data_IF_935279767851
#
_entry.id   IF_935279767851
#
_cell.length_a   1.000
_cell.length_b   1.000
_cell.length_c   1.000
_cell.angle_alpha   90.00
_cell.angle_beta   90.00
_cell.angle_gamma   90.00
#
_symmetry.space_group_name_H-M   'P 1'
#
loop_
_entity.id
_entity.type
_entity.pdbx_description
1 polymer ?
#
# COMPACT_ATOMS: atom_id res chain seq x y z
N UNK A 1 22.64 -15.75 17.90
CA UNK A 1 21.30 -15.43 16.66
C UNK A 1 20.94 -14.32 17.19
N UNK A 2 20.82 -13.46 16.52
CA UNK A 2 20.11 -12.12 17.50
C UNK A 2 18.45 -12.46 16.63
N UNK A 3 17.34 -12.06 17.32
CA UNK A 3 16.27 -12.57 17.72
C UNK A 3 15.29 -11.41 17.51
N UNK A 4 14.55 -11.25 16.65
CA UNK A 4 13.29 -10.11 16.47
C UNK A 4 12.03 -10.95 16.27
N UNK A 5 10.91 -9.68 17.31
CA UNK A 5 9.59 -10.66 17.03
C UNK A 5 8.75 -9.26 17.03
N UNK A 6 8.32 -9.67 16.06
CA UNK A 6 7.31 -8.91 15.26
C UNK A 6 5.63 -8.66 15.65
N UNK A 7 5.17 -7.84 15.90
CA UNK A 7 3.56 -7.76 16.92
C UNK A 7 2.89 -7.21 16.06
N UNK A 8 1.31 -7.87 15.75
CA UNK A 8 0.34 -7.25 14.95
C UNK A 8 -0.82 -7.93 15.57
N UNK A 9 -1.99 -7.20 15.31
CA UNK A 9 -3.23 -7.06 16.04
C UNK A 9 -4.12 -7.78 14.86
N UNK A 10 -3.86 -7.47 13.03
CA UNK A 10 -5.14 -7.41 12.64
C UNK A 10 -4.51 -8.99 12.06
N UNK A 11 -5.95 -10.32 11.52
CA UNK A 11 -5.61 -11.33 10.95
C UNK A 11 -6.13 -10.93 9.47
N UNK A 12 -6.45 -10.10 8.90
CA UNK A 12 -7.34 -9.92 7.64
C UNK A 12 -5.41 -9.56 7.09
N UNK A 13 -5.43 -9.95 5.72
CA UNK A 13 -4.01 -9.21 5.37
C UNK A 13 -4.62 -7.86 4.45
N UNK A 14 -4.06 -7.07 4.77
CA UNK A 14 -3.87 -5.56 3.85
C UNK A 14 -2.61 -4.68 3.78
N UNK A 15 -2.62 -3.79 3.21
CA UNK A 15 -0.82 -3.12 3.22
C UNK A 15 0.04 -3.37 4.08
N UNK A 16 -0.66 -3.08 5.14
CA UNK A 16 0.37 -3.13 6.67
C UNK A 16 0.54 -4.27 7.06
N UNK A 17 0.07 -5.19 6.76
CA UNK A 17 0.53 -6.82 7.30
C UNK A 17 1.14 -7.85 5.79
N UNK A 18 0.82 -6.93 4.62
CA UNK A 18 2.17 -7.23 3.85
C UNK A 18 3.75 -6.63 4.22
N UNK A 19 3.46 -5.57 4.42
CA UNK A 19 4.66 -5.09 5.18
C UNK A 19 5.33 -5.96 6.28
N UNK A 20 4.31 -6.13 6.92
CA UNK A 20 4.81 -6.60 8.54
C UNK A 20 5.44 -8.52 7.82
N UNK A 21 5.33 -8.74 6.90
CA UNK A 21 5.37 -10.19 6.25
C UNK A 21 7.16 -9.53 5.33
N UNK A 22 6.46 -8.73 4.56
CA UNK A 22 8.14 -8.14 4.12
C UNK A 22 9.11 -8.01 4.66
N UNK A 23 9.11 -6.87 6.49
CA UNK A 23 10.03 -6.60 7.10
C UNK A 23 10.56 -7.96 7.56
N UNK A 24 9.82 -9.09 8.15
CA UNK A 24 9.87 -10.51 8.31
C UNK A 24 10.95 -10.96 7.66
N UNK A 25 10.79 -11.15 6.38
CA UNK A 25 11.38 -11.78 4.99
C UNK A 25 12.57 -10.92 5.19
N UNK A 26 12.92 -9.89 5.11
CA UNK A 26 14.24 -9.02 5.20
C UNK A 26 15.43 -9.40 6.45
N UNK A 27 14.60 -8.79 7.67
CA UNK A 27 15.10 -9.74 8.52
C UNK A 27 16.13 -11.17 9.12
N UNK A 28 15.12 -12.03 8.24
CA UNK A 28 15.42 -13.42 7.54
C UNK A 28 16.89 -13.59 7.43
N UNK A 29 16.52 -12.48 6.12
CA UNK A 29 17.59 -12.86 5.48
C UNK A 29 18.96 -11.90 5.91
N UNK A 30 18.60 -11.57 6.74
CA UNK A 30 19.97 -11.07 7.52
C UNK A 30 20.28 -11.68 8.86
N UNK A 31 20.22 -12.59 8.89
CA UNK A 31 20.49 -13.51 9.69
C UNK A 31 19.68 -13.71 10.92
N UNK A 32 18.42 -12.80 11.41
CA UNK A 32 17.86 -13.01 12.58
C UNK A 32 16.78 -13.98 12.04
N UNK A 33 16.60 -14.50 13.75
CA UNK A 33 15.72 -15.46 13.66
C UNK A 33 13.85 -14.71 14.63
N UNK A 34 13.22 -14.65 13.40
CA UNK A 34 12.23 -13.81 13.71
C UNK A 34 11.15 -14.77 14.21
N UNK A 35 10.11 -13.97 14.81
CA UNK A 35 8.87 -14.41 15.38
C UNK A 35 7.97 -13.84 15.67
N UNK A 36 6.50 -14.17 14.98
CA UNK A 36 5.32 -13.09 14.68
C UNK A 36 4.78 -13.23 16.21
N UNK A 37 3.85 -12.12 16.44
CA UNK A 37 3.41 -12.28 17.69
C UNK A 37 1.78 -12.12 17.54
N UNK A 38 0.79 -12.80 17.58
CA UNK A 38 -0.39 -11.90 16.94
C UNK A 38 -1.54 -13.11 17.70
N UNK A 39 -3.02 -12.29 17.63
CA UNK A 39 -3.74 -13.11 17.92
C UNK A 39 -4.32 -14.25 17.80
N UNK A 40 -5.31 -14.88 18.96
CA UNK A 40 -5.60 -16.41 18.12
C UNK A 40 -6.83 -15.89 17.54
N UNK A 41 -7.20 -15.19 17.15
CA UNK A 41 -8.67 -14.47 16.09
C UNK A 41 -8.66 -12.91 15.78
N UNK A 42 -8.97 -12.64 14.83
CA UNK A 42 -8.83 -13.79 13.63
C UNK A 42 -7.07 -14.00 13.55
N UNK A 43 -6.59 -14.95 13.11
CA UNK A 43 -5.28 -15.85 12.66
C UNK A 43 -4.41 -16.17 11.73
N UNK A 44 -5.56 -15.44 10.34
CA UNK A 44 -4.95 -14.99 9.29
C UNK A 44 -3.49 -15.01 8.80
N UNK A 45 -3.09 -14.03 9.22
CA UNK A 45 -1.56 -13.71 9.54
C UNK A 45 -0.89 -14.28 9.95
N UNK A 46 -0.93 -14.44 11.11
CA UNK A 46 -0.24 -15.97 12.08
C UNK A 46 0.01 -17.12 11.21
N UNK A 47 -0.87 -17.52 10.36
CA UNK A 47 -1.34 -19.00 9.65
C UNK A 47 0.24 -18.68 8.75
N UNK A 48 -0.55 -17.54 7.84
CA UNK A 48 0.33 -16.89 6.39
C UNK A 48 1.79 -17.26 6.63
N UNK A 49 2.40 -16.11 7.88
CA UNK A 49 3.81 -16.14 8.33
C UNK A 49 4.21 -17.56 9.39
N UNK A 50 3.40 -18.22 9.59
CA UNK A 50 3.91 -19.76 10.06
C UNK A 50 4.16 -20.81 8.51
N UNK A 51 3.29 -20.99 7.27
CA UNK A 51 3.33 -21.32 6.15
C UNK A 51 4.43 -20.96 5.45
N UNK A 52 5.29 -19.21 5.95
CA UNK A 52 6.12 -19.03 5.37
C UNK A 52 7.68 -19.72 6.42
N UNK A 53 7.41 -20.64 7.09
CA UNK A 53 8.04 -21.28 8.32
C UNK A 53 8.50 -20.06 9.14
N UNK A 54 7.89 -19.00 9.51
CA UNK A 54 8.40 -18.27 10.87
C UNK A 54 7.64 -18.84 12.10
N UNK A 55 8.66 -18.39 12.79
CA UNK A 55 7.85 -19.40 14.17
C UNK A 55 6.91 -18.05 15.18
N UNK A 56 6.09 -18.31 15.69
CA UNK A 56 5.15 -17.68 16.45
C UNK A 56 4.35 -17.76 17.27
N UNK A 57 3.82 -16.58 17.93
CA UNK A 57 3.70 -16.43 19.33
C UNK A 57 2.51 -16.34 19.30
N UNK A 58 0.81 -17.46 19.81
CA UNK A 58 0.11 -17.05 19.47
C UNK A 58 -0.65 -16.07 20.93
N UNK A 59 -1.00 -15.22 20.76
CA UNK A 59 -1.83 -14.68 22.32
C UNK A 59 -3.17 -14.91 22.15
N UNK A 60 -3.75 -15.77 23.55
CA UNK A 60 -5.16 -15.62 23.98
C UNK A 60 -6.28 -14.60 23.98
N UNK A 61 -6.33 -14.28 22.07
CA UNK A 61 -7.07 -12.96 22.40
C UNK A 61 -7.82 -13.01 21.09
N UNK A 62 -9.48 -12.60 21.34
CA UNK A 62 -10.35 -12.64 20.31
C UNK A 62 -10.85 -11.36 19.90
N UNK A 63 -10.42 -10.22 20.27
CA UNK A 63 -10.65 -8.77 20.22
C UNK A 63 -9.61 -7.69 20.47
N UNK A 64 -9.51 -6.73 20.29
CA UNK A 64 -8.63 -6.13 20.25
C UNK A 64 -8.03 -5.83 21.88
N UNK A 65 -9.34 -5.50 22.67
CA UNK A 65 -8.60 -5.23 23.71
C UNK A 65 -8.02 -6.58 24.45
N UNK A 66 -8.47 -7.53 24.71
CA UNK A 66 -7.81 -8.82 24.58
C UNK A 66 -6.40 -8.75 24.26
N UNK A 67 -6.32 -8.57 23.08
CA UNK A 67 -5.01 -8.65 22.73
C UNK A 67 -3.96 -7.36 23.01
N UNK A 68 -4.49 -6.02 23.26
CA UNK A 68 -3.50 -5.40 23.90
C UNK A 68 -3.17 -5.58 24.97
N UNK A 69 -4.19 -6.07 26.15
CA UNK A 69 -3.70 -6.75 27.87
C UNK A 69 -2.75 -8.06 27.59
N UNK A 70 -2.97 -9.30 26.61
CA UNK A 70 -2.41 -9.88 26.64
C UNK A 70 -0.69 -9.93 25.89
N UNK A 71 -0.59 -9.11 25.09
CA UNK A 71 0.64 -8.49 24.43
C UNK A 71 1.56 -7.74 25.11
N UNK A 72 0.81 -6.77 26.41
CA UNK A 72 1.14 -6.29 27.69
C UNK A 72 1.84 -7.00 28.10
N UNK A 73 0.77 -8.21 28.86
CA UNK A 73 1.48 -9.11 29.95
C UNK A 73 2.95 -9.71 29.46
N UNK A 74 2.65 -10.33 28.01
CA UNK A 74 3.70 -10.76 27.17
C UNK A 74 4.67 -10.86 27.11
N UNK A 75 4.84 -9.07 27.04
CA UNK A 75 6.19 -7.98 26.54
C UNK A 75 6.90 -7.88 28.10
N UNK A 76 6.05 -8.40 29.02
CA UNK A 76 6.70 -7.79 30.60
C UNK A 76 7.23 -8.65 31.24
N UNK A 77 6.97 -10.18 30.76
CA UNK A 77 7.75 -11.36 30.67
C UNK A 77 8.98 -11.29 29.75
N UNK A 78 9.25 -10.35 28.95
CA UNK A 78 10.42 -10.51 27.29
C UNK A 78 10.70 -9.40 27.62
N UNK A 79 10.90 -8.69 28.55
CA UNK A 79 11.47 -7.17 28.60
C UNK A 79 12.94 -6.96 27.58
N UNK A 80 13.51 -8.13 27.06
CA UNK A 80 14.81 -7.87 26.84
C UNK A 80 14.86 -8.16 25.29
N UNK A 81 13.57 -8.80 25.28
CA UNK A 81 13.64 -8.80 23.89
C UNK A 81 13.46 -7.01 22.54
N UNK A 82 13.91 -7.26 21.24
CA UNK A 82 13.37 -6.13 20.47
C UNK A 82 12.16 -6.71 19.94
N UNK A 83 11.20 -5.70 20.08
CA UNK A 83 9.40 -5.63 19.73
C UNK A 83 9.57 -4.76 18.57
N UNK A 84 9.43 -5.84 17.47
CA UNK A 84 8.31 -4.82 16.38
C UNK A 84 6.73 -4.77 16.47
N UNK A 85 7.04 -3.25 16.79
CA UNK A 85 4.97 -2.60 16.71
C UNK A 85 4.60 -2.56 15.08
N UNK A 86 4.38 -4.02 14.73
CA UNK A 86 3.38 -3.41 13.30
C UNK A 86 1.86 -2.76 13.87
N UNK A 87 2.05 -1.64 13.70
CA UNK A 87 0.86 -0.37 13.76
C UNK A 87 0.47 0.26 14.87
N UNK A 88 -0.47 1.08 15.43
CA UNK A 88 -0.49 1.30 16.44
C UNK A 88 -1.43 0.53 17.60
N UNK A 89 -1.95 -0.36 17.37
CA UNK A 89 -2.52 -1.36 18.30
C UNK A 89 -1.24 -1.69 19.06
N UNK A 90 -0.38 -2.89 19.04
CA UNK A 90 0.79 -3.26 19.20
C UNK A 90 1.35 -2.55 20.02
N UNK A 91 1.67 -1.03 19.65
CA UNK A 91 2.47 -0.27 19.87
C UNK A 91 2.03 0.53 21.07
N UNK A 92 0.24 0.84 20.85
CA UNK A 92 -0.18 1.53 22.28
C UNK A 92 -0.03 0.19 23.22
N UNK A 93 -0.45 -0.74 22.89
CA UNK A 93 -0.53 -1.91 24.41
C UNK A 93 0.82 -1.70 25.07
N UNK A 94 1.96 -1.81 24.24
CA UNK A 94 3.44 -1.67 24.86
C UNK A 94 3.90 -0.30 24.93
N UNK A 95 2.86 0.22 25.61
CA UNK A 95 3.74 2.00 25.61
C UNK A 95 3.99 2.30 26.72
N UNK A 96 5.23 2.97 26.66
CA UNK A 96 6.12 3.37 27.54
C UNK A 96 6.99 2.21 28.39
N UNK A 97 7.22 1.31 27.57
CA UNK A 97 8.41 0.36 27.24
C UNK A 97 9.50 0.24 26.33
N UNK A 98 10.73 0.05 26.96
CA UNK A 98 11.85 -0.36 25.79
C UNK A 98 12.10 -0.84 24.70
N UNK A 99 12.91 -1.24 24.17
CA UNK A 99 13.59 -2.22 23.00
C UNK A 99 12.40 -2.36 22.05
N UNK A 100 11.92 -1.33 21.98
CA UNK A 100 10.59 -1.33 20.99
C UNK A 100 11.02 -0.50 19.59
N UNK A 101 10.49 -0.81 18.07
CA UNK A 101 10.36 -0.34 17.01
C UNK A 101 9.21 -0.20 16.81
N UNK A 102 8.65 1.31 16.79
CA UNK A 102 7.40 1.59 16.12
C UNK A 102 7.00 1.64 14.67
N UNK A 103 5.98 1.01 14.12
CA UNK A 103 5.69 1.21 12.64
C UNK A 103 4.47 1.55 12.48
N UNK A 104 4.15 2.70 12.30
CA UNK A 104 2.69 2.98 11.91
C UNK A 104 2.78 3.09 9.74
N UNK A 105 1.19 2.53 9.53
CA UNK A 105 1.34 1.99 8.03
C UNK A 105 0.48 3.56 7.52
N UNK A 106 -0.34 3.84 8.39
CA UNK A 106 -1.08 5.36 8.40
C UNK A 106 -1.30 5.98 9.52
N UNK A 107 -2.11 7.24 8.89
CA UNK A 107 -2.27 8.15 9.88
C UNK A 107 -3.27 8.22 10.77
N UNK A 108 -3.49 8.02 12.23
CA UNK A 108 -4.47 7.53 12.85
C UNK A 108 -5.04 8.56 12.86
N UNK A 109 -6.96 8.95 12.96
CA UNK A 109 -7.51 9.95 12.47
C UNK A 109 -7.94 9.81 13.98
N UNK A 110 -9.28 10.77 14.10
CA UNK A 110 -10.23 10.78 15.50
C UNK A 110 -9.51 10.25 16.97
N UNK A 111 -10.03 9.36 17.92
CA UNK A 111 -9.64 9.19 19.17
C UNK A 111 -8.60 8.47 18.70
N UNK A 112 -8.27 7.86 17.65
CA UNK A 112 -6.82 6.85 17.66
C UNK A 112 -5.78 7.65 17.30
N UNK A 113 -5.55 9.20 16.83
CA UNK A 113 -5.19 9.76 17.10
C UNK A 113 -4.47 10.36 18.19
N UNK A 114 -4.92 10.39 19.53
CA UNK A 114 -4.57 10.50 21.13
C UNK A 114 -3.98 9.42 21.41
N UNK A 115 -3.93 8.70 21.09
CA UNK A 115 -3.33 6.97 21.28
C UNK A 115 -1.56 7.18 21.07
N UNK A 116 -1.44 7.94 20.02
CA UNK A 116 0.07 8.17 19.57
C UNK A 116 1.18 8.76 19.66
N UNK A 117 0.89 9.71 20.53
CA UNK A 117 2.33 10.41 21.79
C UNK A 117 2.68 9.24 22.92
N UNK A 118 1.36 8.62 23.34
CA UNK A 118 1.00 7.42 24.41
C UNK A 118 2.10 5.96 23.22
N UNK A 119 2.05 5.48 22.65
CA UNK A 119 2.18 4.35 22.02
C UNK A 119 3.71 4.38 21.49
N UNK A 120 4.35 5.57 20.80
CA UNK A 120 5.37 6.47 21.06
C UNK A 120 6.47 6.60 21.99
N UNK A 121 5.58 6.54 23.43
CA UNK A 121 6.54 6.65 24.66
C UNK A 121 7.36 5.68 24.68
N UNK A 122 8.52 6.13 24.72
CA UNK A 122 10.46 4.96 25.11
C UNK A 122 9.82 4.29 23.94
N UNK A 123 9.66 4.42 22.82
CA UNK A 123 9.77 3.55 21.63
C UNK A 123 11.10 4.05 20.94
N UNK A 124 12.01 3.10 20.55
CA UNK A 124 13.65 3.83 20.25
C UNK A 124 13.65 4.62 18.63
N UNK A 125 13.04 3.96 17.80
CA UNK A 125 12.41 4.59 16.34
C UNK A 125 10.74 4.44 16.38
N UNK A 126 10.22 5.55 15.79
CA UNK A 126 9.31 5.56 14.82
C UNK A 126 9.33 5.29 13.91
N UNK A 127 8.53 4.59 12.83
CA UNK A 127 9.06 4.51 11.53
C UNK A 127 7.49 4.70 11.22
N UNK A 128 7.75 5.90 9.90
CA UNK A 128 6.35 5.66 9.24
C UNK A 128 6.44 5.41 7.59
N UNK A 129 5.09 5.28 6.62
CA UNK A 129 5.61 5.11 5.44
C UNK A 129 6.24 6.21 3.89
N UNK A 130 6.36 7.06 4.37
CA UNK A 130 6.46 8.64 3.66
C UNK A 130 6.91 10.02 4.58
N UNK A 131 6.96 10.79 3.56
CA UNK A 131 7.19 12.09 4.04
C UNK A 131 6.00 12.80 4.20
N UNK A 132 4.65 12.34 3.57
CA UNK A 132 3.34 12.16 3.74
C UNK A 132 3.07 12.39 5.33
N UNK A 133 3.29 11.10 6.10
CA UNK A 133 3.15 10.96 6.73
C UNK A 133 3.95 11.35 7.89
N UNK A 134 5.35 11.41 7.86
CA UNK A 134 5.66 11.87 8.88
C UNK A 134 5.96 12.85 9.03
N UNK A 135 5.47 14.17 8.34
CA UNK A 135 5.10 15.85 8.26
C UNK A 135 4.09 15.39 9.63
N UNK A 136 2.81 14.96 9.06
CA UNK A 136 2.04 14.99 10.29
C UNK A 136 1.84 14.07 11.74
N UNK A 137 3.76 13.22 11.36
CA UNK A 137 3.69 12.67 12.54
C UNK A 137 5.14 12.93 12.99
N UNK A 138 5.50 13.94 13.69
CA UNK A 138 6.80 14.70 13.91
C UNK A 138 7.36 13.85 15.16
N UNK A 139 8.86 14.06 14.75
CA UNK A 139 9.89 12.92 14.84
C UNK A 139 9.75 11.55 14.90
N UNK A 140 9.42 11.35 13.77
CA UNK A 140 9.23 9.79 13.06
C UNK A 140 10.48 10.09 12.23
N UNK A 141 10.69 8.80 11.52
CA UNK A 141 11.68 8.33 10.24
C UNK A 141 11.02 8.25 9.10
N UNK A 142 11.25 8.24 7.79
CA UNK A 142 10.25 7.58 7.00
C UNK A 142 11.26 6.25 6.65
N UNK A 143 10.14 5.16 6.56
CA UNK A 143 10.55 3.50 6.21
C UNK A 143 9.70 3.52 5.36
N UNK A 144 9.71 3.76 3.90
CA UNK A 144 9.48 3.68 3.04
C UNK A 144 8.94 2.08 2.43
N UNK A 145 7.57 1.58 2.28
CA UNK A 145 7.23 0.66 1.70
C UNK A 145 7.93 0.38 0.68
N UNK A 146 7.74 -1.65 0.63
CA UNK A 146 8.08 -1.71 -0.74
C UNK A 146 7.17 -2.85 -1.24
N UNK A 147 7.58 -3.41 -2.46
CA UNK A 147 6.97 -4.61 -2.92
C UNK A 147 7.79 -5.64 -3.95
N UNK A 148 7.03 -7.12 -3.83
CA UNK A 148 8.21 -7.37 -5.10
C UNK A 148 7.98 -6.74 -6.42
N UNK A 149 9.12 -7.17 -7.45
CA UNK A 149 9.02 -6.90 -8.74
C UNK A 149 7.74 -7.52 -9.46
N UNK A 150 6.74 -6.91 -10.15
CA UNK A 150 5.68 -7.51 -11.18
C UNK A 150 6.32 -7.81 -12.61
N UNK A 151 6.22 -8.84 -13.38
CA UNK A 151 7.02 -9.23 -13.94
C UNK A 151 5.73 -9.50 -14.99
N UNK A 152 5.21 -8.96 -15.72
CA UNK A 152 4.57 -8.57 -17.19
C UNK A 152 5.06 -8.84 -18.37
N UNK A 153 4.43 -9.65 -19.38
CA UNK A 153 4.75 -9.45 -20.65
C UNK A 153 3.88 -8.78 -21.78
N UNK A 154 4.54 -7.59 -21.19
CA UNK A 154 3.69 -6.36 -21.89
C UNK A 154 3.80 -6.44 -23.51
N UNK A 155 3.26 -6.03 -24.50
CA UNK A 155 3.02 -6.07 -26.30
C UNK A 155 2.70 -4.53 -25.72
N UNK A 156 3.39 -3.64 -25.61
CA UNK A 156 3.25 -2.10 -25.94
C UNK A 156 2.65 -1.39 -26.98
N UNK A 157 2.59 -2.75 -28.12
CA UNK A 157 1.49 -2.04 -29.67
C UNK A 157 0.60 -1.88 -29.33
N UNK A 158 0.23 -0.71 -29.04
CA UNK A 158 -1.44 -0.57 -28.80
C UNK A 158 -2.08 -0.77 -30.35
N UNK A 159 -1.87 0.22 -31.75
CA UNK A 159 -2.29 -0.49 -32.68
C UNK A 159 -3.64 0.29 -33.04
N UNK A 160 -4.30 0.13 -33.27
CA UNK A 160 -5.86 1.00 -33.36
C UNK A 160 -6.56 -0.03 -32.35
N UNK A 161 -6.29 -0.74 -31.87
CA UNK A 161 -7.29 -0.95 -30.63
C UNK A 161 -7.91 0.13 -29.47
N UNK A 162 -8.72 0.12 -28.89
CA UNK A 162 -8.93 0.69 -27.58
C UNK A 162 -8.08 0.33 -26.35
N UNK A 163 -7.69 1.49 -26.01
CA UNK A 163 -6.64 1.69 -24.79
C UNK A 163 -7.55 0.83 -23.36
N UNK A 164 -6.74 0.25 -22.72
CA UNK A 164 -7.47 -0.50 -21.70
C UNK A 164 -6.76 0.34 -19.94
N UNK A 165 -7.97 0.91 -19.62
CA UNK A 165 -7.03 1.77 -18.69
C UNK A 165 -7.95 0.86 -17.55
N UNK A 166 -6.62 0.91 -16.31
CA UNK A 166 -6.75 -0.08 -14.85
C UNK A 166 -7.10 0.34 -14.01
N UNK A 167 -7.88 -0.15 -13.05
CA UNK A 167 -8.01 0.06 -11.55
C UNK A 167 -7.81 -0.93 -10.80
N UNK A 168 -6.77 -0.50 -9.45
CA UNK A 168 -6.16 -1.60 -8.87
C UNK A 168 -6.91 -1.28 -7.05
N UNK A 169 -7.35 -2.03 -6.61
CA UNK A 169 -7.79 -1.40 -5.30
C UNK A 169 -9.39 -1.95 -4.89
N UNK A 170 -9.00 -1.63 -3.62
CA UNK A 170 -11.10 -1.54 -2.69
C UNK A 170 -11.86 -1.15 -3.50
N UNK A 171 -13.10 -1.10 -4.00
CA UNK A 171 -13.64 -0.78 -4.35
C UNK A 171 -14.65 0.50 -3.10
N UNK A 172 -14.39 1.63 -3.18
CA UNK A 172 -14.53 2.71 -2.18
C UNK A 172 -15.23 4.04 -2.75
N UNK A 173 -15.63 4.91 -2.07
CA UNK A 173 -15.65 6.06 -2.16
C UNK A 173 -14.32 6.55 -2.30
N UNK A 174 -13.68 6.77 -1.16
CA UNK A 174 -12.10 7.10 -0.56
C UNK A 174 -11.19 7.05 -1.82
N UNK A 175 -11.66 5.78 -2.60
CA UNK A 175 -10.22 5.12 -3.57
C UNK A 175 -10.46 5.82 -4.95
N UNK A 176 -11.55 6.56 -4.47
CA UNK A 176 -12.07 7.61 -6.04
C UNK A 176 -12.61 6.69 -7.18
N UNK A 177 -13.16 5.48 -7.53
CA UNK A 177 -13.29 4.65 -7.94
C UNK A 177 -14.94 5.48 -8.90
N UNK A 178 -15.62 5.95 -8.16
CA UNK A 178 -16.51 6.95 -8.61
C UNK A 178 -16.55 8.34 -9.96
N UNK A 179 -15.25 8.93 -9.25
CA UNK A 179 -14.39 9.69 -10.19
C UNK A 179 -13.74 9.25 -11.42
N UNK A 180 -13.44 7.96 -11.30
CA UNK A 180 -12.74 7.26 -12.77
C UNK A 180 -14.00 7.32 -13.25
N UNK A 181 -15.23 6.34 -13.13
CA UNK A 181 -16.18 6.16 -13.84
C UNK A 181 -16.68 7.46 -14.16
N UNK A 182 -16.76 8.55 -13.58
CA UNK A 182 -17.47 9.64 -14.60
C UNK A 182 -16.51 10.40 -15.29
N UNK A 183 -14.73 10.11 -15.24
CA UNK A 183 -14.08 10.17 -16.31
C UNK A 183 -13.90 9.45 -17.35
N UNK A 184 -14.12 8.11 -17.70
CA UNK A 184 -14.22 7.02 -18.12
C UNK A 184 -15.49 7.26 -19.12
N UNK A 185 -16.41 7.69 -18.38
CA UNK A 185 -17.99 8.20 -19.50
C UNK A 185 -17.67 9.58 -20.04
N UNK A 186 -17.20 10.55 -19.53
CA UNK A 186 -16.29 11.89 -19.97
C UNK A 186 -16.20 11.29 -21.33
N UNK A 187 -14.96 10.69 -21.59
CA UNK A 187 -14.16 10.22 -22.56
C UNK A 187 -14.29 9.41 -23.81
N UNK A 188 -15.98 8.74 -23.16
CA UNK A 188 -16.46 7.70 -24.32
C UNK A 188 -18.41 8.06 -24.64
N UNK A 189 -18.29 9.80 -24.24
CA UNK A 189 -19.07 10.19 -24.42
C UNK A 189 -19.89 10.00 -26.34
N UNK A 190 -19.13 10.60 -27.19
CA UNK A 190 -19.27 10.50 -28.83
C UNK A 190 -19.09 8.49 -29.00
N UNK A 191 -18.29 8.49 -28.57
CA UNK A 191 -17.25 6.85 -29.27
C UNK A 191 -16.28 6.36 -28.30
N UNK A 192 -16.73 4.89 -27.95
CA UNK A 192 -16.08 4.43 -27.05
C UNK A 192 -14.91 4.27 -27.70
N UNK A 193 -13.66 4.69 -27.16
CA UNK A 193 -12.32 4.71 -27.48
C UNK A 193 -11.19 3.84 -25.97
N UNK A 194 -11.72 4.17 -24.85
CA UNK A 194 -11.01 3.05 -23.82
C UNK A 194 -12.21 2.57 -23.18
N UNK A 195 -11.55 1.39 -22.64
CA UNK A 195 -12.38 0.20 -22.01
C UNK A 195 -11.58 0.81 -20.80
N UNK A 196 -12.07 0.32 -19.66
CA UNK A 196 -11.80 0.00 -18.21
C UNK A 196 -11.88 -1.13 -17.82
N UNK A 197 -10.52 -1.83 -17.02
CA UNK A 197 -10.44 -2.84 -15.94
C UNK A 197 -10.28 -2.69 -14.89
N UNK A 198 -11.28 -3.85 -14.23
CA UNK A 198 -11.45 -3.28 -12.36
C UNK A 198 -10.69 -4.10 -12.03
N UNK A 199 -9.97 -4.39 -11.01
CA UNK A 199 -9.72 -5.03 -10.38
C UNK A 199 -10.27 -4.73 -8.75
N UNK A 200 -10.31 -5.70 -7.75
CA UNK A 200 -10.90 -5.32 -6.49
C UNK A 200 -12.39 -5.41 -5.91
N UNK A 201 -12.70 -5.01 -4.83
CA UNK A 201 -13.99 -5.53 -4.47
C UNK A 201 -14.39 -4.49 -3.27
N UNK A 202 -15.53 -4.54 -2.86
CA UNK A 202 -16.10 -3.68 -1.59
C UNK A 202 -16.15 -4.37 -1.02
N UNK A 203 -14.80 -4.05 -0.04
CA UNK A 203 -14.28 -4.99 0.90
C UNK A 203 -14.14 -4.03 2.32
N UNK A 204 -15.34 -4.09 3.45
CA UNK A 204 -15.40 -2.88 4.51
C UNK A 204 -15.90 -1.82 3.93
N UNK A 205 -16.69 -1.63 2.97
CA UNK A 205 -17.38 -0.72 2.58
C UNK A 205 -18.88 -1.06 3.36
N UNK A 206 -19.42 0.40 3.61
CA UNK A 206 -20.64 0.79 4.27
C UNK A 206 -21.72 -0.15 3.45
N UNK A 207 -22.90 -0.14 3.52
CA UNK A 207 -24.13 -0.18 2.50
C UNK A 207 -24.23 1.07 1.64
N UNK A 208 -24.34 2.10 2.28
CA UNK A 208 -24.07 3.31 1.55
C UNK A 208 -23.36 3.44 0.62
N UNK A 209 -21.96 3.27 0.96
CA UNK A 209 -20.16 3.07 -0.19
C UNK A 209 -20.58 2.19 -1.39
N UNK A 210 -21.58 1.20 -0.59
CA UNK A 210 -21.49 0.41 -1.99
C UNK A 210 -22.82 0.43 -2.47
N UNK A 211 -23.61 1.08 -1.91
CA UNK A 211 -24.66 1.51 -3.13
C UNK A 211 -24.33 2.68 -4.36
N UNK A 212 -23.35 3.84 -3.97
CA UNK A 212 -22.72 4.48 -3.94
C UNK A 212 -21.46 4.50 -5.48
N UNK A 213 -21.52 3.35 -5.05
CA UNK A 213 -19.78 2.45 -5.70
C UNK A 213 -20.94 1.98 -6.89
N UNK A 214 -21.62 0.93 -6.84
CA UNK A 214 -22.21 0.36 -7.94
C UNK A 214 -23.12 1.18 -8.38
N UNK A 215 -23.62 2.18 -8.48
CA UNK A 215 -24.40 3.30 -9.21
C UNK A 215 -22.84 3.81 -9.98
N UNK A 216 -22.03 4.14 -9.67
CA UNK A 216 -20.46 4.90 -10.82
C UNK A 216 -19.99 3.49 -11.52
N UNK A 217 -20.50 2.43 -10.95
CA UNK A 217 -19.96 0.95 -11.85
C UNK A 217 -21.26 0.98 -12.97
N UNK A 218 -22.48 1.18 -12.56
CA UNK A 218 -23.11 0.94 -13.86
C UNK A 218 -23.26 1.63 -15.05
N UNK A 219 -22.69 3.05 -14.93
CA UNK A 219 -21.88 4.36 -16.06
C UNK A 219 -21.51 3.74 -17.21
N UNK A 220 -20.42 2.86 -16.26
CA UNK A 220 -19.40 2.45 -17.11
C UNK A 220 -19.74 0.78 -17.79
N UNK A 221 -20.94 0.20 -17.61
CA UNK A 221 -20.81 -0.96 -17.81
C UNK A 221 -20.82 -2.01 -18.91
N UNK A 222 -21.05 -0.77 -20.23
CA UNK A 222 -21.10 -1.09 -21.30
C UNK A 222 -19.22 -1.00 -22.26
N UNK A 223 -18.63 -0.58 -21.61
CA UNK A 223 -17.01 -0.79 -21.82
C UNK A 223 -15.98 -0.77 -20.34
N UNK A 224 -16.76 -1.53 -19.51
CA UNK A 224 -15.86 -2.44 -18.69
C UNK A 224 -15.68 -3.27 -18.11
N UNK A 225 -14.88 -4.00 -17.54
CA UNK A 225 -14.30 -5.43 -17.58
C UNK A 225 -14.23 -5.06 -15.92
N UNK A 226 -15.01 -5.98 -14.99
CA UNK A 226 -14.51 -6.67 -13.62
C UNK A 226 -13.80 -7.67 -13.22
N UNK A 227 -13.00 -7.65 -12.66
CA UNK A 227 -12.30 -9.05 -12.42
C UNK A 227 -12.38 -9.34 -10.95
N UNK A 228 -13.11 -8.99 -9.86
CA UNK A 228 -13.15 -9.29 -8.44
C UNK A 228 -11.92 -9.10 -7.98
N UNK A 229 -11.86 -9.87 -6.99
CA UNK A 229 -10.11 -9.45 -6.36
C UNK A 229 -8.91 -10.07 -7.05
N UNK A 230 -8.26 -10.06 -7.76
CA UNK A 230 -7.26 -9.93 -8.79
C UNK A 230 -5.93 -9.54 -8.38
N UNK A 231 -5.01 -10.24 -8.60
CA UNK A 231 -2.99 -9.66 -8.39
C UNK A 231 -3.28 -9.00 -9.06
N UNK A 232 -1.76 -7.75 -8.84
CA UNK A 232 -0.97 -6.94 -9.48
C UNK A 232 -0.76 -7.60 -11.10
N UNK A 233 -0.24 -8.80 -10.92
CA UNK A 233 0.04 -9.81 -12.45
C UNK A 233 -0.63 -10.06 -13.47
N UNK A 234 -1.90 -10.09 -13.12
CA UNK A 234 -3.44 -10.35 -13.45
C UNK A 234 -3.81 -9.05 -14.34
N UNK A 235 -3.97 -8.46 -13.50
CA UNK A 235 -4.28 -6.55 -13.91
C UNK A 235 -3.16 -6.53 -14.76
N UNK A 236 -2.16 -6.15 -14.61
CA UNK A 236 -1.13 -5.55 -15.28
C UNK A 236 -1.01 -6.20 -16.52
N UNK A 237 -1.08 -7.24 -16.94
CA UNK A 237 -1.22 -7.85 -18.01
C UNK A 237 -2.05 -7.29 -19.14
N UNK A 238 -3.26 -7.12 -18.63
CA UNK A 238 -4.47 -6.54 -19.29
C UNK A 238 -5.01 -5.62 -19.46
N UNK A 239 -3.92 -4.66 -18.99
CA UNK A 239 -3.94 -3.10 -19.14
C UNK A 239 -2.90 -2.09 -19.89
N UNK A 240 -3.07 -1.16 -20.53
CA UNK A 240 -1.78 -0.15 -21.04
C UNK A 240 -1.63 0.65 -20.29
N UNK A 241 -2.51 1.45 -19.47
CA UNK A 241 -2.40 2.41 -17.90
C UNK A 241 -2.86 1.93 -16.67
N UNK A 242 -2.46 2.03 -15.93
CA UNK A 242 -2.92 2.06 -14.67
C UNK A 242 -3.42 3.43 -13.50
N UNK A 243 -4.72 3.62 -13.31
CA UNK A 243 -5.35 4.97 -12.80
C UNK A 243 -5.49 4.96 -11.54
N UNK A 244 -4.87 5.52 -10.59
CA UNK A 244 -4.90 5.43 -8.59
C UNK A 244 -5.52 6.99 -8.39
N UNK A 245 -6.73 6.77 -8.30
CA UNK A 245 -7.56 7.96 -8.48
C UNK A 245 -8.15 8.53 -6.50
N UNK A 246 -7.29 7.86 -5.70
CA UNK A 246 -7.46 8.40 -4.78
C UNK A 246 -7.94 9.44 -3.97
N UNK A 247 -9.00 9.81 -3.23
CA UNK A 247 -9.61 10.83 -2.86
C UNK A 247 -9.42 11.32 -1.43
N UNK A 248 -9.20 9.89 -0.49
CA UNK A 248 -9.02 10.31 0.53
C UNK A 248 -7.28 10.12 0.43
N UNK A 249 -6.52 10.54 1.55
CA UNK A 249 -4.75 10.73 1.56
C UNK A 249 -4.03 9.10 1.64
N UNK A 250 -3.53 8.81 0.94
CA UNK A 250 -2.80 7.77 0.69
C UNK A 250 -1.62 7.89 1.52
N UNK A 251 -0.92 7.09 2.74
CA UNK A 251 0.00 7.02 3.45
C UNK A 251 1.30 5.86 2.42
N UNK A 252 0.76 5.59 1.16
CA UNK A 252 2.16 5.31 0.49
C UNK A 252 1.44 5.19 -0.91
N UNK A 253 0.70 4.15 -1.15
CA UNK A 253 0.42 3.77 -2.47
C UNK A 253 0.77 2.73 -3.09
N UNK A 254 1.03 1.22 -2.55
CA UNK A 254 1.41 -0.02 -3.06
C UNK A 254 1.50 -0.44 -4.53
N UNK A 255 -0.07 -0.13 -4.80
CA UNK A 255 -0.24 -0.53 -6.31
C UNK A 255 0.93 0.45 -7.05
N UNK A 256 0.65 1.56 -6.63
CA UNK A 256 1.62 2.82 -7.51
C UNK A 256 3.11 1.78 -8.03
N UNK A 257 3.89 1.72 -6.73
CA UNK A 257 4.72 0.82 -6.90
C UNK A 257 5.08 -0.37 -7.39
N UNK A 258 3.94 -1.08 -7.24
CA UNK A 258 3.66 -2.56 -8.01
C UNK A 258 3.75 -1.80 -9.60
N UNK A 259 2.63 -1.15 -10.24
CA UNK A 259 2.73 -1.07 -11.39
C UNK A 259 4.11 0.18 -11.71
N UNK A 260 4.83 0.91 -11.37
CA UNK A 260 6.49 1.09 -11.40
C UNK A 260 7.59 0.04 -11.75
N UNK A 261 6.94 -0.92 -10.81
CA UNK A 261 7.86 -2.33 -11.27
C UNK A 261 7.76 -2.92 -12.58
N UNK A 262 6.66 -3.02 -12.84
CA UNK A 262 6.56 -3.70 -13.84
C UNK A 262 6.04 -2.51 -15.16
N UNK A 263 6.75 -1.27 -15.24
CA UNK A 263 6.87 -0.41 -16.33
C UNK A 263 5.25 -0.15 -16.60
N UNK A 264 4.42 -0.24 -16.35
CA UNK A 264 2.98 0.68 -16.29
C UNK A 264 2.91 2.19 -16.57
N UNK A 265 2.81 2.57 -17.14
CA UNK A 265 2.52 4.19 -16.84
C UNK A 265 1.38 4.28 -15.88
N UNK A 266 1.39 5.61 -15.31
CA UNK A 266 0.97 5.70 -14.24
C UNK A 266 -0.09 7.16 -13.98
N UNK A 267 -1.65 6.93 -13.61
CA UNK A 267 -2.12 8.46 -13.05
C UNK A 267 -2.18 8.11 -11.66
N UNK A 268 -1.86 9.68 -10.90
CA UNK A 268 -2.47 9.74 -9.78
C UNK A 268 -2.93 10.91 -9.25
N UNK A 269 -4.02 10.32 -8.34
CA UNK A 269 -4.17 12.03 -7.64
C UNK A 269 -3.08 12.50 -6.55
N UNK A 270 -3.42 13.41 -6.13
CA UNK A 270 -2.33 14.29 -5.55
C UNK A 270 -2.94 14.16 -3.86
N UNK A 271 -3.51 13.07 -3.60
CA UNK A 271 -4.04 12.53 -2.30
C UNK A 271 -2.87 11.83 -1.47
N UNK A 272 -2.47 12.50 -0.78
CA UNK A 272 -1.32 11.96 0.33
C UNK A 272 0.19 11.87 0.20
N UNK A 273 0.52 10.48 -0.05
CA UNK A 273 1.98 10.19 -0.50
C UNK A 273 2.06 9.61 -2.23
N UNK A 274 1.16 9.90 -2.89
CA UNK A 274 1.03 9.09 -4.38
C UNK A 274 1.79 10.19 -5.12
N UNK A 275 2.20 11.30 -5.11
CA UNK A 275 2.70 12.03 -5.97
C UNK A 275 4.42 12.27 -5.35
N UNK A 276 4.16 11.93 -4.03
CA UNK A 276 5.94 11.60 -3.32
C UNK A 276 6.03 9.97 -4.07
N UNK A 277 5.66 8.97 -4.59
CA UNK A 277 5.40 7.84 -4.81
C UNK A 277 5.99 8.16 -6.05
N UNK A 278 5.52 8.63 -6.94
CA UNK A 278 6.03 8.53 -8.42
C UNK A 278 7.07 9.94 -8.74
N UNK A 279 7.60 10.46 -7.93
CA UNK A 279 8.61 11.07 -8.04
C UNK A 279 7.85 12.70 -7.98
N UNK A 280 7.52 12.93 -7.13
CA UNK A 280 6.73 14.32 -7.01
C UNK A 280 6.31 15.75 -8.00
N UNK A 281 6.49 16.78 -7.85
CA UNK A 281 6.10 17.67 -9.27
C UNK A 281 6.20 17.51 -10.75
N UNK A 282 7.72 16.88 -10.68
CA UNK A 282 7.79 16.75 -12.08
C UNK A 282 7.21 15.58 -12.42
N UNK A 283 6.48 14.97 -12.14
CA UNK A 283 5.81 14.10 -12.70
C UNK A 283 4.19 14.42 -13.51
N UNK A 284 4.30 13.86 -14.80
CA UNK A 284 3.09 15.06 -15.40
C UNK A 284 1.64 14.50 -15.19
N UNK A 285 1.63 13.50 -14.79
CA UNK A 285 0.32 12.44 -14.31
C UNK A 285 -0.35 12.49 -13.07
N UNK A 286 0.25 13.58 -12.76
CA UNK A 286 -0.74 14.46 -10.85
C UNK A 286 -1.77 15.04 -11.29
N UNK A 287 -2.81 14.18 -10.85
CA UNK A 287 -4.48 14.99 -11.11
C UNK A 287 -4.82 15.09 -9.91
N UNK A 288 -5.83 16.82 -9.26
CA UNK A 288 -6.10 16.65 -8.37
C UNK A 288 -7.34 15.84 -8.06
N UNK A 289 -7.24 15.69 -6.84
CA UNK A 289 -8.25 14.29 -6.46
C UNK A 289 -9.38 14.70 -6.08
N UNK A 290 -10.39 13.79 -6.73
CA UNK A 290 -12.27 14.05 -6.61
C UNK A 290 -12.35 14.62 -7.90
N UNK A 291 -11.18 15.14 -9.02
CA UNK A 291 -11.50 16.12 -10.40
C UNK A 291 -11.91 14.94 -11.37
N UNK A 292 -13.03 14.72 -11.55
CA UNK A 292 -12.86 13.90 -13.28
C UNK A 292 -13.03 14.24 -14.26
N UNK A 293 -12.92 15.57 -14.42
CA UNK A 293 -12.24 16.35 -15.74
C UNK A 293 -10.95 16.40 -16.26
N UNK A 294 -9.85 16.50 -14.91
CA UNK A 294 -8.49 16.63 -15.01
C UNK A 294 -8.25 15.18 -15.00
N UNK A 295 -8.69 14.43 -14.57
CA UNK A 295 -8.44 12.69 -14.75
C UNK A 295 -8.54 12.56 -16.51
N UNK A 296 -10.11 12.73 -16.41
CA UNK A 296 -10.37 12.48 -18.37
C UNK A 296 -9.12 12.89 -18.87
N UNK A 297 -8.65 14.29 -18.87
CA UNK A 297 -7.99 14.78 -19.33
C UNK A 297 -5.99 14.30 -19.18
N UNK A 298 -6.03 13.90 -18.37
CA UNK A 298 -4.52 13.08 -18.19
C UNK A 298 -4.60 11.73 -18.95
N UNK A 299 -5.74 11.45 -18.63
CA UNK A 299 -6.07 9.97 -19.39
C UNK A 299 -5.96 9.86 -21.01
N UNK A 300 -6.47 11.09 -21.52
CA UNK A 300 -6.68 11.45 -22.54
C UNK A 300 -5.32 11.49 -23.28
N UNK A 301 -4.45 12.71 -22.69
CA UNK A 301 -2.87 12.77 -23.19
C UNK A 301 -1.96 11.87 -22.85
N UNK A 302 -2.41 10.73 -21.78
CA UNK A 302 -1.27 9.59 -21.59
C UNK A 302 -1.66 8.26 -22.67
N UNK A 303 -3.18 8.61 -22.93
CA UNK A 303 -3.19 7.50 -24.40
C UNK A 303 -3.00 8.36 -25.10
N UNK A 304 -2.25 9.23 -25.78
CA UNK A 304 -1.79 9.79 -26.88
C UNK A 304 -0.44 9.27 -27.10
N UNK A 305 0.11 9.99 -26.05
CA UNK A 305 1.68 9.55 -25.71
C UNK A 305 1.84 7.76 -26.15
N UNK A 306 0.93 6.74 -25.75
CA UNK A 306 1.31 5.52 -25.95
C UNK A 306 0.75 5.14 -27.26
N UNK A 307 -0.10 5.56 -27.95
CA UNK A 307 -0.89 5.24 -29.69
C UNK A 307 0.35 6.03 -30.48
N UNK A 308 1.20 7.15 -30.13
CA UNK A 308 2.29 7.74 -30.69
C UNK A 308 3.55 7.27 -30.35
N UNK A 309 4.10 6.05 -29.43
CA UNK A 309 4.84 5.14 -28.96
C UNK A 309 5.96 6.16 -28.71
N UNK A 310 5.85 7.44 -27.96
CA UNK A 310 6.35 8.39 -27.49
C UNK A 310 7.68 8.36 -27.11
N UNK A 311 8.60 8.66 -27.31
CA UNK A 311 10.17 8.32 -26.36
C UNK A 311 10.04 8.70 -25.06
N UNK A 312 9.32 9.72 -24.74
CA UNK A 312 9.18 10.54 -23.54
C UNK A 312 8.71 9.48 -22.63
N UNK A 313 7.56 8.85 -23.29
CA UNK A 313 6.95 7.75 -22.39
C UNK A 313 7.57 6.57 -21.92
N UNK A 314 8.47 6.04 -22.89
CA UNK A 314 9.17 4.84 -22.59
C UNK A 314 10.68 5.78 -21.25
N UNK A 315 11.07 6.72 -21.69
CA UNK A 315 11.64 7.16 -20.74
C UNK A 315 11.32 7.66 -19.72
N UNK A 316 10.30 8.25 -19.20
CA UNK A 316 9.29 7.88 -18.19
C UNK A 316 9.22 7.00 -17.14
N UNK A 317 8.95 6.07 -18.18
CA UNK A 317 8.21 4.69 -17.46
C UNK A 317 9.58 4.00 -16.83
N UNK A 318 10.94 4.29 -17.81
CA UNK A 318 12.07 3.79 -16.80
C UNK A 318 12.55 4.35 -15.91
N UNK A 319 12.53 5.33 -15.66
CA UNK A 319 12.64 6.42 -14.27
C UNK A 319 12.12 5.96 -13.47
N UNK A 320 10.36 5.66 -13.68
CA UNK A 320 9.55 5.04 -12.49
C UNK A 320 10.25 4.05 -12.55
N UNK A 321 10.27 2.71 -12.77
CA UNK A 321 11.28 1.67 -12.61
C UNK A 321 12.36 1.67 -12.00
N UNK A 322 13.39 2.57 -12.40
CA UNK A 322 14.31 2.79 -11.76
C UNK A 322 14.53 3.49 -10.05
N UNK A 323 13.35 4.56 -10.15
CA UNK A 323 12.99 4.84 -8.86
C UNK A 323 12.36 3.86 -7.89
N UNK A 324 11.24 2.82 -8.56
CA UNK A 324 11.51 1.34 -8.01
C UNK A 324 12.39 0.53 -7.36
N UNK A 325 12.87 -0.08 -8.15
CA UNK A 325 14.87 -0.34 -7.88
C UNK A 325 14.84 0.04 -6.83
N UNK A 326 15.29 1.43 -7.00
CA UNK A 326 16.33 2.17 -5.46
C UNK A 326 15.82 2.17 -4.45
N UNK A 327 13.97 2.80 -4.28
CA UNK A 327 13.75 3.23 -3.10
C UNK A 327 12.54 1.97 -2.79
N UNK A 328 12.02 1.06 -3.19
CA UNK A 328 10.82 0.50 -3.55
C UNK A 328 10.99 -1.15 -3.71
N UNK A 329 12.13 -1.89 -3.85
CA UNK A 329 12.64 -3.01 -4.27
C UNK A 329 12.61 -3.67 -3.14
N UNK A 330 12.53 -5.09 -2.72
CA UNK A 330 12.96 -6.17 -1.82
C UNK A 330 14.25 -5.81 -1.18
N UNK A 331 15.49 -5.41 -2.40
CA UNK A 331 16.40 -4.91 -2.04
C UNK A 331 16.75 -3.66 -1.24
N UNK A 332 16.04 -2.69 -1.88
CA UNK A 332 16.19 -1.64 -1.36
C UNK A 332 15.29 -1.06 0.41
N UNK A 333 14.42 -2.03 0.74
CA UNK A 333 13.62 -2.46 2.06
C UNK A 333 14.65 -3.58 2.34
N UNK A 334 15.30 -4.36 2.26
CA UNK A 334 15.91 -4.92 3.17
C UNK A 334 17.36 -4.20 3.53
N UNK A 335 18.01 -3.25 2.78
CA UNK A 335 18.93 -1.85 3.50
C UNK A 335 18.44 -1.46 4.52
N UNK A 336 17.10 -1.17 4.26
CA UNK A 336 16.41 -0.22 5.58
C UNK A 336 16.21 -0.75 6.39
N UNK A 337 15.71 -2.35 6.46
CA UNK A 337 15.59 -3.39 7.60
C UNK A 337 17.30 -3.32 8.38
N UNK A 338 18.10 -3.38 7.74
CA UNK A 338 19.13 -3.44 8.30
C UNK A 338 19.90 -2.30 8.78
N UNK A 339 19.77 -1.21 8.32
CA UNK A 339 19.93 -0.04 9.21
C UNK A 339 19.35 0.10 10.63
N UNK A 340 17.83 0.13 10.13
CA UNK A 340 17.36 -0.34 11.69
C UNK A 340 17.53 -0.99 12.60
N UNK A 341 17.97 -2.18 12.37
CA UNK A 341 18.08 -3.50 13.16
C UNK A 341 19.56 -3.42 13.84
N UNK A 342 20.37 -2.28 12.59
CA UNK A 342 22.00 -2.56 13.59
C UNK A 342 22.19 -1.24 14.43
N UNK A 343 21.15 -0.73 14.53
CA UNK A 343 21.00 0.46 15.88
C UNK A 343 20.61 -0.46 16.97
N UNK A 344 20.51 -1.34 17.36
CA UNK A 344 19.92 -2.68 18.24
C UNK A 344 21.24 -3.88 18.44
N UNK A 345 21.81 -3.78 17.30
CA UNK A 345 22.96 -4.99 17.27
C UNK A 345 24.13 -4.74 18.17
N UNK A 346 24.53 -3.34 19.57
CA UNK A 346 24.91 -3.38 20.50
C UNK A 346 24.95 -4.45 21.66
#
# INVERSE_FOLDING_TARGET
MKELYIATNNGDIGGGEVMLLNVARAARSLGYKVTIVGPSEPNQLVEAAADEGFARVVLPAKNRAQYMLALRVWHARHKDVLLWCNGLVPAAATGGRKNRIVHLHQLPAGLNAKLVPFARRKASVTLVPSRYVEHSCPGSEVFANWVSGVSTALDHSVGDRRLRVGYLGRLTPSKGIATLCSAMSALNADEVVYDLVIGGEPVFASDEERTEVEEALKQVSSFSTRLGWTTPDQLFGSIDMLVVPSIAPESFGLVVAEAMSARIPVIVSDAGALAEVVGGESYPYIVSAGQPLDLAAAIKSLGEELRENSSDLAERTSELFWRWQENYSPEAGKVRVGEVLERFAG
#
